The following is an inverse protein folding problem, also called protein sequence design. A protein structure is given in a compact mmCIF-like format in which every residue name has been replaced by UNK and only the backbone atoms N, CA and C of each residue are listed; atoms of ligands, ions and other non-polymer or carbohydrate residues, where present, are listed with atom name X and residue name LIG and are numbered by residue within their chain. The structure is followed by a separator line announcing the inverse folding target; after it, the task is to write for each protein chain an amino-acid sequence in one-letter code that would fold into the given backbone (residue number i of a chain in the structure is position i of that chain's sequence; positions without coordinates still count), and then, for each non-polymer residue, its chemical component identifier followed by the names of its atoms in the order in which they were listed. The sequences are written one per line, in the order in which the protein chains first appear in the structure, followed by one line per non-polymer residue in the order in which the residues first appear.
data_IF_450724725745
#
_entry.id   IF_450724725745
#
_cell.length_a   1.000
_cell.length_b   1.000
_cell.length_c   1.000
_cell.angle_alpha   90.00
_cell.angle_beta   90.00
_cell.angle_gamma   90.00
#
_symmetry.space_group_name_H-M   'P 1'
#
loop_
_entity.id
_entity.type
_entity.pdbx_description
1 polymer ?
#
# COMPACT_ATOMS: atom_id res chain seq x y z
N UNK A 1 16.00 -75.64 20.41
CA UNK A 1 16.27 -75.24 19.37
C UNK A 1 15.47 -73.76 19.61
N UNK A 2 13.74 -73.85 19.53
CA UNK A 2 13.04 -72.99 19.97
C UNK A 2 12.71 -71.92 21.16
N UNK A 3 13.46 -72.15 22.18
CA UNK A 3 13.18 -71.38 22.94
C UNK A 3 14.46 -70.21 23.58
N UNK A 4 15.40 -70.47 22.22
CA UNK A 4 16.83 -69.52 22.68
C UNK A 4 16.77 -68.41 21.60
N UNK A 5 15.88 -68.50 20.52
CA UNK A 5 15.01 -67.42 19.51
C UNK A 5 14.24 -66.87 19.87
N UNK A 6 13.49 -66.72 20.96
CA UNK A 6 12.49 -65.94 21.61
C UNK A 6 13.12 -65.09 22.63
N UNK A 7 14.42 -64.80 22.59
CA UNK A 7 15.34 -64.06 24.02
C UNK A 7 15.80 -63.35 23.05
N UNK A 8 16.48 -63.59 22.24
CA UNK A 8 17.39 -62.79 21.27
C UNK A 8 16.62 -62.08 20.43
N UNK A 9 15.07 -62.06 20.02
CA UNK A 9 14.09 -60.75 19.48
C UNK A 9 13.51 -60.10 20.82
N UNK A 10 13.81 -60.45 21.54
CA UNK A 10 13.13 -59.16 22.77
C UNK A 10 14.47 -58.39 23.13
N UNK A 11 15.44 -58.82 23.54
CA UNK A 11 16.48 -58.36 23.18
C UNK A 11 16.78 -57.21 22.71
N UNK A 12 16.57 -57.36 20.80
CA UNK A 12 16.82 -56.24 19.94
C UNK A 12 15.72 -55.09 19.88
N UNK A 13 14.41 -55.74 20.79
CA UNK A 13 13.58 -54.27 20.90
C UNK A 13 13.46 -53.72 21.85
N UNK A 14 14.62 -53.77 22.62
CA UNK A 14 14.54 -53.15 24.07
C UNK A 14 15.38 -51.79 23.53
N UNK A 15 16.04 -52.09 22.63
CA UNK A 15 17.60 -51.00 22.19
C UNK A 15 17.06 -49.90 21.41
N UNK A 16 15.84 -50.07 20.85
CA UNK A 16 15.15 -48.96 19.84
C UNK A 16 14.26 -47.61 20.90
N UNK A 17 13.98 -48.22 22.00
CA UNK A 17 13.24 -47.33 22.72
C UNK A 17 13.90 -46.35 23.77
N UNK A 18 14.93 -46.31 23.32
CA UNK A 18 16.03 -45.27 23.75
C UNK A 18 16.95 -44.02 23.20
N UNK A 19 16.73 -43.81 21.81
CA UNK A 19 16.57 -43.36 20.76
C UNK A 19 16.00 -41.89 20.18
N UNK A 20 14.68 -42.00 21.00
CA UNK A 20 13.67 -41.09 20.76
C UNK A 20 13.65 -39.93 21.63
N UNK A 21 14.01 -39.01 22.48
CA UNK A 21 14.10 -37.69 22.85
C UNK A 21 15.23 -37.21 22.88
N UNK A 22 15.90 -37.09 21.95
CA UNK A 22 16.60 -35.58 21.24
C UNK A 22 15.46 -34.58 20.53
N UNK A 23 14.41 -33.93 20.92
CA UNK A 23 13.99 -33.01 19.93
C UNK A 23 15.49 -32.21 19.75
N UNK A 24 15.40 -32.64 17.92
CA UNK A 24 15.94 -31.80 17.32
C UNK A 24 15.17 -30.63 16.56
N UNK A 25 15.19 -29.34 17.56
CA UNK A 25 15.25 -28.29 16.61
C UNK A 25 15.74 -28.53 15.46
N UNK A 26 14.64 -28.96 14.10
CA UNK A 26 14.87 -28.41 13.02
C UNK A 26 15.83 -27.28 13.04
N UNK A 27 17.00 -27.28 13.10
CA UNK A 27 17.10 -26.08 12.43
C UNK A 27 17.01 -25.97 10.67
N UNK A 28 15.98 -25.63 10.05
CA UNK A 28 15.82 -25.56 8.72
C UNK A 28 17.01 -24.35 8.76
N UNK A 29 18.15 -24.49 8.47
CA UNK A 29 18.82 -23.06 7.49
C UNK A 29 17.66 -22.32 6.92
N UNK A 30 17.27 -21.35 7.07
CA UNK A 30 16.81 -20.38 6.69
C UNK A 30 17.49 -19.51 5.71
N UNK A 31 17.04 -20.08 4.17
CA UNK A 31 18.23 -19.46 2.89
C UNK A 31 17.51 -18.33 2.50
N UNK A 32 16.31 -17.51 3.57
CA UNK A 32 15.82 -16.16 2.52
C UNK A 32 15.04 -15.78 4.02
N UNK A 33 14.66 -14.89 3.57
CA UNK A 33 14.78 -13.99 4.75
C UNK A 33 12.81 -13.53 4.41
N UNK A 34 12.07 -14.03 5.15
CA UNK A 34 10.53 -13.76 4.92
C UNK A 34 9.91 -12.68 4.93
N UNK A 35 9.37 -12.18 4.09
CA UNK A 35 8.42 -11.10 3.40
C UNK A 35 6.89 -11.07 3.90
N UNK A 36 5.93 -11.08 4.79
CA UNK A 36 4.91 -10.75 4.58
C UNK A 36 4.03 -9.55 4.35
N UNK A 37 3.26 -9.88 3.65
CA UNK A 37 2.30 -8.83 3.34
C UNK A 37 0.79 -8.96 3.23
N UNK A 38 -0.08 -8.08 3.91
CA UNK A 38 -1.51 -8.06 3.25
C UNK A 38 -2.19 -6.87 2.62
N UNK A 39 -3.53 -7.35 1.94
CA UNK A 39 -4.09 -6.62 1.28
C UNK A 39 -5.43 -6.59 0.69
N UNK A 40 -6.18 -6.18 -0.03
CA UNK A 40 -7.32 -6.60 -0.36
C UNK A 40 -6.86 -6.79 -1.85
N UNK A 41 -6.95 -8.63 -1.54
CA UNK A 41 -6.72 -9.26 -3.28
C UNK A 41 -8.24 -9.70 -3.76
N UNK A 42 -9.27 -9.26 -2.84
CA UNK A 42 -10.81 -9.74 -3.41
C UNK A 42 -11.10 -8.71 -2.92
N UNK A 43 -12.74 -8.02 -3.12
CA UNK A 43 -13.70 -7.02 -2.81
C UNK A 43 -13.21 -5.89 -3.21
N UNK A 44 -14.17 -4.06 -3.04
CA UNK A 44 -13.85 -3.35 -4.12
C UNK A 44 -12.78 -2.70 -3.84
N UNK A 45 -11.59 -2.77 -3.34
CA UNK A 45 -10.45 -2.76 -3.34
C UNK A 45 -9.27 -3.54 -3.73
N UNK A 46 -9.87 -4.31 -4.68
CA UNK A 46 -8.95 -5.55 -5.03
C UNK A 46 -7.67 -4.78 -6.10
N UNK A 47 -8.15 -4.08 -6.47
CA UNK A 47 -6.70 -3.70 -7.20
C UNK A 47 -5.81 -3.33 -6.92
N UNK A 48 -5.48 -2.83 -5.60
CA UNK A 48 -4.55 -1.59 -4.40
C UNK A 48 -4.12 -2.68 -4.33
N UNK A 49 -4.16 -3.92 -3.56
CA UNK A 49 -3.89 -5.27 -3.15
C UNK A 49 -3.23 -6.34 -4.29
N UNK A 50 -3.69 -6.71 -4.87
CA UNK A 50 -3.41 -7.19 -6.23
C UNK A 50 -1.87 -6.75 -7.35
N UNK A 51 -2.28 -5.09 -6.87
CA UNK A 51 -0.95 -4.55 -7.67
C UNK A 51 0.24 -4.23 -6.67
N UNK A 52 -0.08 -4.18 -5.32
CA UNK A 52 1.06 -4.19 -4.56
C UNK A 52 1.49 -6.00 -4.36
N UNK A 53 0.45 -7.00 -4.54
CA UNK A 53 1.29 -8.31 -4.30
C UNK A 53 2.12 -8.24 -5.73
N UNK A 54 2.09 -7.85 -6.66
CA UNK A 54 2.55 -8.38 -8.17
C UNK A 54 4.10 -7.29 -8.06
N UNK A 55 3.74 -6.33 -7.78
CA UNK A 55 5.08 -5.42 -7.72
C UNK A 55 6.32 -5.78 -6.72
N UNK A 56 5.47 -6.22 -5.20
CA UNK A 56 6.47 -6.97 -4.18
C UNK A 56 6.99 -8.43 -5.06
N UNK A 57 6.17 -9.31 -5.67
CA UNK A 57 7.02 -10.49 -6.15
C UNK A 57 7.80 -10.35 -7.42
N UNK A 58 7.89 -8.89 -8.43
CA UNK A 58 8.75 -8.83 -9.39
C UNK A 58 10.18 -8.49 -8.57
N UNK A 59 9.97 -7.41 -7.77
CA UNK A 59 11.47 -7.02 -7.02
C UNK A 59 12.18 -8.26 -5.92
N UNK A 60 11.16 -8.75 -5.25
CA UNK A 60 11.71 -10.41 -4.75
C UNK A 60 12.65 -11.48 -6.01
N UNK A 61 12.06 -11.41 -7.23
CA UNK A 61 12.41 -12.66 -8.17
C UNK A 61 13.72 -11.81 -8.87
N UNK A 62 13.93 -10.51 -8.91
CA UNK A 62 14.87 -9.75 -9.32
C UNK A 62 15.88 -9.87 -8.24
N UNK A 63 15.64 -9.30 -7.32
CA UNK A 63 16.71 -9.44 -5.80
C UNK A 63 17.48 -10.70 -5.87
N UNK A 64 16.48 -11.92 -6.20
CA UNK A 64 16.82 -13.21 -6.10
C UNK A 64 17.96 -13.96 -6.99
N UNK A 65 17.59 -13.29 -8.20
CA UNK A 65 18.55 -13.40 -9.85
C UNK A 65 19.61 -13.04 -9.43
N UNK A 66 20.08 -11.52 -8.78
CA UNK A 66 20.67 -11.06 -8.56
C UNK A 66 22.26 -11.69 -7.67
N UNK A 67 21.71 -13.16 -6.65
CA UNK A 67 22.35 -13.48 -5.56
C UNK A 67 22.63 -12.59 -4.62
N UNK A 68 23.27 -13.18 -3.70
CA UNK A 68 23.43 -12.63 -1.87
C UNK A 68 22.41 -12.70 -1.14
N UNK A 69 21.62 -11.62 -1.28
CA UNK A 69 20.10 -11.53 -0.28
C UNK A 69 19.05 -12.53 -1.35
N UNK A 70 18.25 -13.57 -0.23
CA UNK A 70 17.24 -14.30 -0.96
C UNK A 70 16.20 -13.81 0.44
N UNK A 71 15.07 -13.79 -0.58
CA UNK A 71 13.63 -13.03 -0.12
C UNK A 71 13.04 -13.99 -0.64
N UNK A 72 11.69 -14.16 0.18
CA UNK A 72 10.33 -15.34 0.32
C UNK A 72 9.43 -14.63 0.62
N UNK A 73 8.47 -14.22 -0.07
CA UNK A 73 7.42 -12.76 -0.15
C UNK A 73 5.90 -13.75 0.01
N UNK A 74 5.04 -13.70 0.78
CA UNK A 74 3.92 -13.93 1.22
C UNK A 74 2.97 -12.97 1.29
N UNK A 75 1.75 -13.39 0.23
CA UNK A 75 0.69 -12.31 0.66
C UNK A 75 -0.87 -12.87 1.18
N UNK A 76 -1.40 -12.35 2.43
CA UNK A 76 -2.50 -12.42 3.14
C UNK A 76 -3.88 -11.61 2.31
N UNK A 77 -5.14 -12.21 1.86
CA UNK A 77 -6.35 -11.43 1.47
C UNK A 77 -6.83 -10.41 2.76
N UNK A 78 -6.96 -9.51 3.13
CA UNK A 78 -7.72 -8.51 4.12
C UNK A 78 -8.77 -8.39 3.74
N UNK A 79 -9.12 -7.99 2.55
CA UNK A 79 -10.88 -7.78 2.11
C UNK A 79 -10.98 -6.54 2.47
N UNK A 80 -9.94 -5.60 2.52
CA UNK A 80 -9.81 -4.03 2.98
C UNK A 80 -10.79 -3.81 4.51
N UNK A 81 -10.47 -5.05 5.64
CA UNK A 81 -11.37 -5.06 5.90
C UNK A 81 -10.40 -5.27 7.68
N UNK A 82 -10.47 -4.48 8.78
CA UNK A 82 -9.69 -4.79 9.87
C UNK A 82 -9.22 -5.42 10.48
N UNK A 83 -10.40 -6.67 10.85
CA UNK A 83 -10.47 -7.82 11.84
C UNK A 83 -9.79 -8.97 10.81
N UNK A 84 -9.97 -8.99 9.68
CA UNK A 84 -9.35 -9.91 8.50
C UNK A 84 -8.04 -9.32 8.58
N UNK A 85 -7.29 -8.41 8.35
CA UNK A 85 -5.94 -8.25 8.43
C UNK A 85 -5.36 -8.76 9.40
N UNK A 86 -5.58 -8.51 10.80
CA UNK A 86 -5.30 -8.76 12.12
C UNK A 86 -5.29 -10.39 12.03
N UNK A 87 -6.14 -10.91 11.09
CA UNK A 87 -6.14 -12.82 10.95
C UNK A 87 -5.15 -13.14 10.10
N UNK A 88 -4.61 -12.64 8.64
CA UNK A 88 -4.20 -12.28 7.84
C UNK A 88 -2.67 -12.06 8.03
N UNK A 89 -2.46 -11.33 9.18
CA UNK A 89 -1.32 -11.27 9.70
C UNK A 89 -0.68 -12.34 10.84
N UNK A 90 -1.56 -12.61 11.90
CA UNK A 90 -1.27 -14.02 12.25
C UNK A 90 -0.81 -14.85 11.63
N UNK A 91 -1.73 -15.46 10.23
CA UNK A 91 -0.85 -16.36 9.50
C UNK A 91 0.01 -16.22 8.83
N UNK A 92 0.66 -14.95 8.46
CA UNK A 92 2.09 -14.85 7.67
C UNK A 92 2.79 -14.80 9.19
N UNK A 93 2.45 -14.26 10.60
CA UNK A 93 3.49 -14.57 11.80
C UNK A 93 3.72 -16.05 12.09
N UNK A 94 2.60 -17.21 11.96
CA UNK A 94 3.01 -18.10 12.24
C UNK A 94 3.59 -18.90 11.13
N UNK A 95 3.70 -18.79 10.04
CA UNK A 95 4.81 -18.78 8.68
C UNK A 95 6.13 -18.46 9.49
N UNK A 96 6.25 -17.59 10.03
CA UNK A 96 7.83 -17.09 10.02
C UNK A 96 8.19 -15.66 9.77
N UNK A 97 7.04 -14.90 9.45
CA UNK A 97 7.09 -13.57 8.41
C UNK A 97 8.42 -12.98 9.82
N UNK A 98 9.36 -12.22 9.37
CA UNK A 98 10.45 -11.70 9.79
C UNK A 98 10.45 -9.88 9.63
N UNK A 99 9.59 -10.19 8.60
CA UNK A 99 9.16 -8.36 7.75
C UNK A 99 8.24 -7.95 7.32
N UNK A 100 7.50 -6.52 7.50
CA UNK A 100 5.94 -6.93 7.27
C UNK A 100 5.91 -6.02 5.80
N UNK A 101 5.46 -6.11 5.08
CA UNK A 101 5.02 -5.28 4.24
C UNK A 101 3.12 -4.26 4.53
N UNK A 102 2.85 -4.58 5.61
CA UNK A 102 1.79 -3.79 6.64
C UNK A 102 0.53 -4.76 5.50
N UNK A 103 -0.53 -3.51 6.22
CA UNK A 103 -1.84 -3.85 4.75
C UNK A 103 -1.50 -2.72 3.84
N UNK A 104 -2.07 -3.03 2.77
CA UNK A 104 -2.23 -1.80 2.07
C UNK A 104 -2.75 -0.49 1.96
N UNK A 105 -3.90 -0.95 2.51
CA UNK A 105 -4.73 0.32 2.87
C UNK A 105 -4.92 0.37 4.57
N UNK A 106 -5.48 1.90 4.37
CA UNK A 106 -5.32 2.47 5.71
C UNK A 106 -5.67 2.00 7.51
N UNK A 107 -7.34 1.78 7.04
CA UNK A 107 -7.95 1.11 7.87
C UNK A 107 -7.20 0.03 8.56
N UNK A 108 -7.43 -1.29 7.49
CA UNK A 108 -6.61 -2.09 7.98
C UNK A 108 -5.16 -2.54 8.29
N UNK A 109 -4.19 -1.11 7.96
CA UNK A 109 -3.62 -0.97 8.22
C UNK A 109 -2.73 -0.60 9.90
N UNK A 110 -3.75 0.40 10.34
CA UNK A 110 -4.19 0.66 11.58
C UNK A 110 -4.15 0.03 12.65
N UNK A 111 -4.75 -0.91 12.10
CA UNK A 111 -4.65 -2.73 13.09
C UNK A 111 -3.63 -3.45 12.39
N UNK A 112 -2.99 -3.76 11.94
CA UNK A 112 -1.78 -4.72 11.70
C UNK A 112 -0.48 -3.77 12.09
N UNK A 113 -0.70 -2.66 12.17
CA UNK A 113 0.86 -1.46 12.86
C UNK A 113 0.68 -1.89 14.08
N UNK A 114 -0.68 -2.18 15.21
CA UNK A 114 -0.54 -2.27 16.11
C UNK A 114 0.07 -3.67 16.99
N UNK A 115 0.00 -4.69 15.81
CA UNK A 115 0.81 -5.74 16.17
C UNK A 115 1.89 -6.10 15.73
N UNK A 116 2.07 -5.51 14.70
CA UNK A 116 3.84 -5.40 14.19
C UNK A 116 4.25 -4.66 15.52
N UNK A 117 4.23 -3.59 15.93
CA UNK A 117 4.52 -2.70 17.16
C UNK A 117 4.91 -3.76 18.45
N UNK A 118 4.24 -4.52 18.77
CA UNK A 118 4.21 -5.15 19.72
C UNK A 118 4.45 -6.73 19.67
N UNK A 119 4.84 -7.28 18.54
CA UNK A 119 5.72 -8.46 18.31
C UNK A 119 7.26 -7.95 17.64
N UNK A 120 7.63 -6.26 17.63
CA UNK A 120 8.62 -6.41 17.36
C UNK A 120 9.22 -6.75 15.93
N UNK A 121 8.05 -6.80 14.90
CA UNK A 121 8.30 -6.99 13.55
C UNK A 121 8.22 -5.81 12.99
N UNK A 122 9.58 -5.55 11.92
CA UNK A 122 9.56 -4.04 11.18
C UNK A 122 8.20 -4.31 9.79
N UNK A 123 7.58 -3.01 9.84
CA UNK A 123 7.10 -2.94 8.76
C UNK A 123 7.28 -1.75 8.00
N UNK A 124 7.02 -1.58 6.60
CA UNK A 124 6.96 -1.02 5.63
C UNK A 124 5.81 -0.66 4.64
N UNK A 125 4.66 -0.32 5.15
CA UNK A 125 3.80 -0.13 4.28
C UNK A 125 3.96 0.41 2.54
N UNK A 126 3.62 -0.61 1.69
CA UNK A 126 3.61 0.80 0.90
C UNK A 126 2.27 1.63 0.44
N UNK A 127 1.51 1.83 1.09
CA UNK A 127 0.14 2.91 0.84
C UNK A 127 -0.32 3.22 1.31
N UNK A 128 -0.40 2.74 2.74
CA UNK A 128 -1.43 3.27 4.20
C UNK A 128 -0.82 4.79 4.49
N UNK A 129 -1.81 5.82 4.24
CA UNK A 129 -0.89 6.65 4.19
C UNK A 129 -1.85 7.55 5.65
N UNK A 130 -2.37 6.79 6.22
CA UNK A 130 -3.20 7.60 7.47
C UNK A 130 -2.01 7.83 8.55
N UNK A 131 -2.10 8.97 9.26
CA UNK A 131 -0.95 8.86 10.46
C UNK A 131 -1.20 8.27 11.73
N UNK A 132 -1.91 7.56 12.08
CA UNK A 132 -2.46 6.58 12.83
C UNK A 132 -1.80 4.94 12.80
N UNK A 133 -1.39 4.78 11.15
CA UNK A 133 -0.59 4.01 10.65
C UNK A 133 0.99 3.55 11.50
N UNK A 134 1.52 5.00 11.67
CA UNK A 134 3.35 4.87 12.06
C UNK A 134 2.86 5.62 13.66
N UNK A 135 1.80 6.75 14.11
CA UNK A 135 2.22 7.24 15.46
C UNK A 135 2.06 6.85 16.49
N UNK A 136 3.37 6.89 16.95
CA UNK A 136 3.55 6.10 18.29
C UNK A 136 4.62 4.42 18.17
N UNK A 137 4.54 4.37 16.87
CA UNK A 137 5.29 2.98 16.68
C UNK A 137 6.66 2.93 15.91
N UNK A 138 7.74 2.61 16.67
CA UNK A 138 9.05 3.32 16.12
C UNK A 138 9.40 2.59 15.24
N UNK A 139 8.98 1.13 14.85
CA UNK A 139 8.89 0.27 13.92
C UNK A 139 8.23 0.20 12.31
N UNK A 140 7.15 0.94 12.35
CA UNK A 140 6.40 0.79 11.98
C UNK A 140 6.52 2.22 10.63
N UNK A 141 7.15 1.98 9.67
CA UNK A 141 7.21 3.12 8.60
C UNK A 141 5.96 2.91 6.84
N UNK A 142 6.26 3.72 6.55
CA UNK A 142 5.60 4.19 5.33
C UNK A 142 6.13 4.75 3.95
N UNK A 143 6.06 4.28 3.02
CA UNK A 143 6.75 4.09 1.31
C UNK A 143 5.74 5.32 0.78
N UNK A 144 4.40 5.56 1.17
CA UNK A 144 3.49 6.87 0.49
C UNK A 144 3.59 7.72 1.23
N UNK A 145 3.48 8.81 0.79
CA UNK A 145 3.27 10.47 1.24
C UNK A 145 1.87 10.48 2.30
N UNK A 146 1.92 10.90 3.21
CA UNK A 146 0.73 10.75 4.31
C UNK A 146 -0.49 11.31 3.70
N UNK A 147 -1.56 11.29 4.28
CA UNK A 147 -2.76 12.16 4.19
C UNK A 147 -2.89 13.41 4.51
N UNK A 148 -2.16 14.09 5.57
CA UNK A 148 -2.07 15.44 5.37
C UNK A 148 -1.26 15.89 4.27
N UNK A 149 -0.15 15.60 4.04
CA UNK A 149 0.78 15.62 2.97
C UNK A 149 -0.47 16.06 1.60
N UNK A 150 -1.36 15.05 1.64
CA UNK A 150 -2.11 14.68 0.56
C UNK A 150 -2.86 15.69 0.22
N UNK A 151 -3.88 16.01 1.52
CA UNK A 151 -5.09 17.21 1.31
C UNK A 151 -4.03 18.28 1.00
N UNK A 152 -2.79 19.02 1.95
CA UNK A 152 -1.96 19.95 1.50
C UNK A 152 -1.66 20.49 0.27
N UNK A 153 -1.57 19.64 -0.15
CA UNK A 153 -0.34 19.45 -1.44
C UNK A 153 -1.84 19.58 -2.79
N UNK A 154 -2.90 18.62 -2.92
CA UNK A 154 -4.03 19.10 -3.40
C UNK A 154 -4.41 20.15 -3.22
N UNK A 155 -4.83 20.93 -2.25
CA UNK A 155 -5.30 22.46 -2.20
C UNK A 155 -4.25 23.27 -2.73
N UNK A 156 -2.59 23.33 -2.64
CA UNK A 156 -1.40 24.08 -2.83
C UNK A 156 -1.56 23.83 -5.03
N UNK A 157 -1.96 22.57 -5.17
CA UNK A 157 -2.21 22.05 -6.46
C UNK A 157 -2.92 22.70 -7.51
N UNK A 158 -4.05 23.06 -6.95
CA UNK A 158 -5.78 23.51 -7.51
C UNK A 158 -5.43 24.87 -7.48
N UNK A 159 -4.61 25.66 -6.54
CA UNK A 159 -4.85 27.08 -6.47
C UNK A 159 -3.43 27.52 -7.80
N UNK A 160 -2.28 26.85 -7.22
CA UNK A 160 -1.74 27.46 -7.99
C UNK A 160 -1.75 27.00 -9.72
N UNK A 161 -2.41 25.93 -10.14
CA UNK A 161 -2.71 25.82 -11.49
C UNK A 161 -4.01 26.39 -12.07
N UNK A 162 -4.60 27.34 -11.11
CA UNK A 162 -5.96 27.76 -11.62
C UNK A 162 -7.15 26.72 -12.12
N UNK A 163 -7.24 25.78 -11.12
CA UNK A 163 -8.26 24.83 -11.17
C UNK A 163 -9.36 24.93 -11.55
N UNK A 164 -9.80 26.28 -10.46
CA UNK A 164 -11.09 26.46 -9.77
C UNK A 164 -11.02 27.51 -8.29
N UNK A 165 -11.85 28.04 -8.40
CA UNK A 165 -12.02 28.80 -6.53
C UNK A 165 -12.75 28.29 -6.01
N UNK A 166 -14.05 27.87 -6.14
CA UNK A 166 -15.47 27.14 -5.50
C UNK A 166 -15.45 25.89 -5.60
N UNK A 167 -14.89 25.04 -4.32
CA UNK A 167 -14.59 23.67 -4.72
C UNK A 167 -15.72 23.22 -3.73
N UNK A 168 -16.57 22.11 -4.34
CA UNK A 168 -17.07 21.06 -3.49
C UNK A 168 -15.99 19.59 -3.33
N UNK A 169 -16.39 19.41 -1.91
CA UNK A 169 -15.80 18.17 -1.48
C UNK A 169 -16.62 17.22 -1.01
N UNK A 170 -16.35 16.18 -1.48
CA UNK A 170 -17.18 14.61 -1.35
C UNK A 170 -16.09 13.56 -0.73
N UNK A 171 -16.81 13.23 0.42
CA UNK A 171 -15.77 12.04 1.05
C UNK A 171 -16.39 11.25 2.22
N UNK A 172 -15.81 9.97 2.23
CA UNK A 172 -16.50 9.09 3.49
C UNK A 172 -15.64 9.39 4.65
N UNK A 173 -17.01 9.23 5.70
CA UNK A 173 -16.79 9.82 6.99
C UNK A 173 -16.53 8.77 7.88
N UNK A 174 -16.18 7.71 7.80
CA UNK A 174 -16.33 6.59 8.08
C UNK A 174 -14.73 5.83 8.47
N UNK A 175 -14.17 6.29 7.48
CA UNK A 175 -12.63 5.91 6.62
C UNK A 175 -11.93 6.95 7.50
N UNK A 176 -10.32 6.85 7.89
CA UNK A 176 -9.54 7.13 8.79
C UNK A 176 -8.67 7.91 7.24
N UNK A 177 -8.58 7.73 6.01
CA UNK A 177 -7.89 7.87 4.67
C UNK A 177 -8.59 9.25 4.41
N UNK A 178 -9.80 8.87 4.02
CA UNK A 178 -10.68 10.11 2.86
C UNK A 178 -10.80 11.07 4.58
N UNK A 179 -10.72 11.15 5.70
CA UNK A 179 -10.84 12.15 6.57
C UNK A 179 -9.57 12.78 6.67
N UNK A 180 -9.09 12.06 6.73
CA UNK A 180 -7.37 12.70 7.03
C UNK A 180 -6.92 13.79 5.87
N UNK A 181 -6.97 13.61 4.77
CA UNK A 181 -7.12 13.73 3.61
C UNK A 181 -8.18 15.13 3.72
N UNK A 182 -9.22 15.24 3.61
CA UNK A 182 -10.65 15.89 4.16
C UNK A 182 -10.11 16.98 4.79
N UNK A 183 -9.82 16.97 6.45
CA UNK A 183 -9.57 17.97 6.93
C UNK A 183 -8.47 18.56 6.99
N UNK A 184 -6.82 17.71 6.24
CA UNK A 184 -6.13 19.01 5.61
C UNK A 184 -6.67 19.76 4.35
N UNK A 185 -7.36 19.50 3.34
CA UNK A 185 -7.49 19.94 2.18
C UNK A 185 -8.52 20.93 3.19
N UNK A 186 -9.40 21.37 3.54
CA UNK A 186 -10.38 22.24 4.10
C UNK A 186 -9.67 22.93 5.00
N UNK A 187 -8.84 22.91 6.06
CA UNK A 187 -8.00 23.88 6.62
C UNK A 187 -7.10 24.46 5.58
N UNK A 188 -6.53 23.89 4.50
CA UNK A 188 -5.30 24.69 3.90
C UNK A 188 -6.29 25.44 2.88
N UNK A 189 -7.32 25.05 2.42
CA UNK A 189 -7.98 25.68 1.61
C UNK A 189 -7.85 27.42 1.45
N UNK A 190 -8.61 28.09 2.39
CA UNK A 190 -8.81 29.20 2.97
C UNK A 190 -7.60 30.29 2.72
N UNK A 191 -6.40 30.07 3.10
CA UNK A 191 -5.05 30.13 2.72
C UNK A 191 -4.93 30.63 1.63
N UNK A 192 -5.36 29.57 0.77
CA UNK A 192 -5.23 29.44 -0.89
C UNK A 192 -6.23 30.53 -2.00
N UNK A 193 -6.98 31.31 -0.68
CA UNK A 193 -8.40 31.70 -1.42
C UNK A 193 -9.30 30.98 -2.46
N UNK A 194 -9.11 29.55 -1.70
CA UNK A 194 -10.13 28.46 -2.30
C UNK A 194 -11.24 28.29 -1.54
N UNK A 195 -12.45 28.96 -1.80
CA UNK A 195 -13.65 28.72 -1.20
C UNK A 195 -14.20 27.24 -1.51
N UNK A 196 -14.72 26.79 0.21
CA UNK A 196 -15.35 25.28 -0.03
C UNK A 196 -17.17 25.40 -0.02
N UNK A 197 -17.75 25.69 -0.87
CA UNK A 197 -18.94 25.87 -1.46
C UNK A 197 -19.84 24.62 -0.76
N UNK A 198 -19.81 23.54 -0.53
CA UNK A 198 -19.82 22.03 -0.69
C UNK A 198 -19.13 21.21 0.23
N UNK A 199 -19.76 20.85 1.33
CA UNK A 199 -18.71 19.77 2.04
C UNK A 199 -19.52 18.61 2.39
N UNK A 200 -19.65 17.99 1.59
CA UNK A 200 -20.75 16.07 1.89
C UNK A 200 -20.09 15.05 1.64
N UNK A 201 -20.94 13.95 2.74
CA UNK A 201 -20.53 13.42 3.33
C UNK A 201 -20.79 11.63 2.73
N UNK A 202 -20.55 10.58 2.53
CA UNK A 202 -20.91 9.56 2.74
C UNK A 202 -20.45 8.39 3.74
N UNK A 203 -20.78 7.06 3.98
CA UNK A 203 -20.47 5.73 4.69
C UNK A 203 -20.20 5.12 3.65
N UNK A 204 -19.09 3.89 4.33
CA UNK A 204 -19.31 2.95 3.27
C UNK A 204 -20.62 2.11 3.18
N UNK A 205 -21.76 1.87 4.10
CA UNK A 205 -22.81 1.32 3.56
C UNK A 205 -24.12 2.56 2.74
N UNK A 206 -23.53 3.24 2.46
CA UNK A 206 -24.27 4.17 1.61
C UNK A 206 -23.35 4.65 0.53
N UNK A 207 -22.27 4.27 0.07
CA UNK A 207 -21.65 4.25 -1.36
C UNK A 207 -22.23 3.90 -2.17
N UNK A 208 -23.07 3.73 -2.71
CA UNK A 208 -24.10 3.85 -4.31
C UNK A 208 -24.87 4.73 -4.43
N UNK A 209 -25.27 5.75 -3.84
CA UNK A 209 -25.84 6.89 -4.51
C UNK A 209 -25.19 8.34 -3.87
N UNK A 210 -24.80 9.01 -4.89
CA UNK A 210 -24.64 10.29 -4.87
C UNK A 210 -25.49 11.58 -5.48
N UNK A 211 -26.31 11.20 -5.64
CA UNK A 211 -27.50 12.02 -6.21
C UNK A 211 -27.18 13.48 -5.51
N UNK A 212 -27.69 13.14 -4.31
CA UNK A 212 -27.72 14.10 -3.15
C UNK A 212 -25.96 15.02 -2.94
N UNK A 213 -25.23 14.57 -3.13
CA UNK A 213 -23.97 15.51 -2.60
C UNK A 213 -23.43 16.24 -3.85
N UNK A 214 -23.78 15.50 -5.50
CA UNK A 214 -23.51 15.81 -7.13
C UNK A 214 -24.69 17.05 -7.00
N UNK A 215 -25.85 17.01 -6.38
CA UNK A 215 -26.98 18.15 -6.59
C UNK A 215 -26.23 19.64 -5.62
N UNK A 216 -26.13 18.93 -4.19
CA UNK A 216 -25.48 20.19 -3.67
C UNK A 216 -24.01 20.93 -4.28
N UNK A 217 -23.37 19.98 -4.57
CA UNK A 217 -22.41 20.96 -5.46
C UNK A 217 -22.83 21.76 -6.28
N UNK A 218 -23.43 21.20 -7.59
CA UNK A 218 -23.93 21.97 -8.42
C UNK A 218 -24.81 23.04 -7.78
N UNK A 219 -25.92 22.83 -7.21
CA UNK A 219 -26.55 23.76 -6.62
C UNK A 219 -25.85 25.34 -6.28
N UNK A 220 -24.61 25.10 -5.38
CA UNK A 220 -23.74 25.97 -5.17
C UNK A 220 -22.85 26.18 -5.61
N UNK A 221 -22.62 26.05 -7.23
CA UNK A 221 -22.14 26.66 -8.28
C UNK A 221 -20.88 26.10 -8.23
N UNK A 222 -20.12 24.84 -7.62
CA UNK A 222 -19.06 24.35 -7.68
C UNK A 222 -18.36 24.12 -9.13
N UNK A 223 -17.09 24.63 -9.33
CA UNK A 223 -16.09 25.27 -10.17
C UNK A 223 -15.54 23.44 -10.31
N UNK A 224 -14.90 22.75 -9.49
CA UNK A 224 -13.82 21.78 -9.38
C UNK A 224 -15.00 20.88 -8.03
N UNK A 225 -14.70 19.66 -7.68
CA UNK A 225 -15.44 18.40 -7.41
C UNK A 225 -14.22 17.64 -6.65
N UNK A 226 -13.51 17.90 -5.35
CA UNK A 226 -12.66 17.23 -4.54
C UNK A 226 -12.83 16.00 -4.12
N UNK A 227 -12.63 15.01 -4.38
CA UNK A 227 -12.64 13.77 -3.96
C UNK A 227 -11.39 12.67 -3.56
N UNK A 228 -11.01 13.10 -1.82
CA UNK A 228 -10.69 12.21 -0.89
C UNK A 228 -10.88 10.87 -0.93
N UNK A 229 -10.71 9.87 -1.78
CA UNK A 229 -11.71 8.79 -1.64
C UNK A 229 -11.09 7.64 -2.59
N UNK A 230 -11.34 6.17 -2.34
CA UNK A 230 -10.97 5.31 -3.26
C UNK A 230 -11.52 5.20 -4.79
N UNK A 231 -11.11 4.57 -5.74
CA UNK A 231 -11.43 4.49 -7.48
C UNK A 231 -13.14 3.94 -7.05
N UNK A 232 -13.30 3.16 -6.58
CA UNK A 232 -15.06 2.25 -6.30
C UNK A 232 -16.04 3.20 -6.50
N UNK A 233 -16.41 4.22 -5.04
CA UNK A 233 -16.93 5.15 -4.80
C UNK A 233 -17.13 6.54 -5.90
N UNK A 234 -15.82 7.11 -6.33
CA UNK A 234 -15.25 7.89 -7.35
C UNK A 234 -15.92 7.11 -8.62
N UNK A 235 -15.98 6.14 -9.20
CA UNK A 235 -16.56 5.66 -10.34
C UNK A 235 -17.91 6.19 -10.31
N UNK A 236 -18.61 5.14 -9.44
CA UNK A 236 -19.88 5.74 -9.37
C UNK A 236 -20.59 7.14 -9.35
N UNK A 237 -19.88 8.41 -8.71
CA UNK A 237 -19.80 9.87 -8.99
C UNK A 237 -19.91 10.42 -10.11
N UNK A 238 -18.76 9.56 -11.17
CA UNK A 238 -18.68 9.80 -12.25
C UNK A 238 -19.85 9.63 -13.19
N UNK A 239 -20.30 8.33 -13.16
CA UNK A 239 -21.40 7.89 -13.93
C UNK A 239 -22.54 8.52 -13.28
N UNK A 240 -23.00 9.09 -11.91
CA UNK A 240 -23.50 10.04 -11.88
C UNK A 240 -23.94 11.15 -11.75
N UNK A 241 -22.77 11.69 -12.23
CA UNK A 241 -22.55 12.83 -12.80
C UNK A 241 -22.76 13.41 -13.79
N UNK A 242 -22.46 11.88 -15.00
CA UNK A 242 -22.85 12.47 -16.20
C UNK A 242 -24.32 12.14 -16.41
N UNK A 243 -24.97 11.11 -15.60
CA UNK A 243 -26.59 10.93 -15.92
C UNK A 243 -27.31 12.31 -15.33
N UNK A 244 -26.99 12.88 -14.37
CA UNK A 244 -27.06 14.28 -14.11
C UNK A 244 -27.10 15.81 -14.68
N UNK A 245 -26.00 15.39 -16.42
CA UNK A 245 -25.76 16.69 -17.10
C UNK A 245 -25.15 17.36 -15.68
N UNK A 246 -24.16 16.91 -14.73
CA UNK A 246 -23.18 17.88 -14.53
C UNK A 246 -21.57 17.44 -14.36
N UNK A 247 -21.25 18.32 -15.24
CA UNK A 247 -19.71 17.99 -15.44
C UNK A 247 -18.26 19.43 -14.88
N UNK A 248 -18.20 19.30 -13.86
CA UNK A 248 -17.29 20.30 -13.16
C UNK A 248 -15.76 19.90 -13.32
N UNK A 249 -14.72 20.21 -12.95
CA UNK A 249 -13.18 19.47 -12.74
C UNK A 249 -13.65 19.09 -11.59
N UNK A 250 -12.70 17.67 -11.85
CA UNK A 250 -12.75 16.49 -10.55
C UNK A 250 -11.17 16.18 -10.41
N UNK A 251 -10.96 16.55 -9.12
CA UNK A 251 -9.88 15.89 -8.62
C UNK A 251 -9.33 15.51 -7.99
N UNK A 252 -9.00 14.58 -7.62
CA UNK A 252 -8.76 12.66 -6.37
C UNK A 252 -7.33 13.10 -6.04
N UNK A 253 -7.15 11.91 -5.35
CA UNK A 253 -5.84 12.00 -4.76
C UNK A 253 -5.59 10.37 -5.17
N UNK A 254 -4.50 9.71 -4.41
CA UNK A 254 -3.90 8.63 -4.83
C UNK A 254 -4.34 7.52 -4.98
N UNK A 255 -5.58 7.42 -4.10
CA UNK A 255 -6.63 6.22 -3.77
C UNK A 255 -7.56 6.40 -5.39
N UNK A 256 -7.12 7.17 -6.23
CA UNK A 256 -7.97 7.60 -7.31
C UNK A 256 -7.31 6.59 -8.61
N UNK A 257 -5.99 6.43 -8.38
CA UNK A 257 -4.69 5.66 -8.98
C UNK A 257 -5.21 4.02 -9.97
N UNK A 258 -5.24 3.70 -10.38
CA UNK A 258 -5.66 2.33 -10.76
C UNK A 258 -7.50 2.17 -11.10
N UNK A 259 -8.75 2.99 -11.32
CA UNK A 259 -9.45 3.14 -11.97
C UNK A 259 -9.98 2.84 -13.40
N UNK A 260 -8.70 2.95 -14.16
CA UNK A 260 -8.57 2.72 -15.73
C UNK A 260 -8.61 1.18 -15.74
N UNK A 261 -7.76 0.54 -14.82
CA UNK A 261 -7.85 -0.84 -14.66
C UNK A 261 -8.95 -1.57 -14.31
N UNK A 262 -9.86 -0.68 -13.91
CA UNK A 262 -10.88 -0.94 -13.36
C UNK A 262 -11.80 -2.01 -14.29
N UNK A 263 -12.63 -3.10 -13.55
CA UNK A 263 -13.39 -3.78 -14.56
C UNK A 263 -14.49 -3.74 -15.04
N UNK A 264 -15.26 -3.56 -16.11
CA UNK A 264 -16.53 -2.91 -16.52
C UNK A 264 -16.50 -1.20 -16.43
N UNK A 265 -15.81 -0.88 -15.87
CA UNK A 265 -15.58 0.94 -15.82
C UNK A 265 -15.14 1.44 -17.59
N UNK A 266 -16.42 1.98 -17.48
CA UNK A 266 -16.23 3.02 -18.67
C UNK A 266 -14.97 4.10 -18.57
N UNK A 267 -13.73 3.84 -18.95
CA UNK A 267 -12.90 4.68 -18.82
C UNK A 267 -13.09 6.26 -19.30
N UNK A 268 -13.84 6.49 -19.95
CA UNK A 268 -14.12 7.82 -20.91
C UNK A 268 -14.91 8.46 -19.93
N UNK A 269 -15.67 8.07 -18.56
CA UNK A 269 -15.90 8.70 -17.84
C UNK A 269 -14.96 9.43 -16.80
N UNK A 270 -13.82 8.64 -16.57
CA UNK A 270 -12.01 9.57 -16.36
C UNK A 270 -11.70 10.47 -16.59
N UNK A 271 -12.08 10.74 -18.12
CA UNK A 271 -11.32 11.73 -19.25
C UNK A 271 -11.55 13.39 -18.84
N UNK A 272 -10.06 13.50 -18.22
CA UNK A 272 -10.17 15.17 -17.78
C UNK A 272 -9.97 15.35 -16.09
N UNK A 273 -9.86 13.46 -15.42
CA UNK A 273 -9.81 13.75 -14.33
C UNK A 273 -8.28 14.31 -13.73
N UNK A 274 -8.06 15.11 -12.75
CA UNK A 274 -6.54 14.72 -12.05
C UNK A 274 -6.19 14.60 -11.13
N UNK A 275 -4.85 14.20 -10.53
CA UNK A 275 -5.29 13.38 -9.16
C UNK A 275 -3.32 13.52 -9.54
N UNK A 276 -3.14 13.54 -7.66
CA UNK A 276 -1.77 13.23 -7.24
C UNK A 276 -1.39 12.07 -7.22
N UNK A 277 -0.55 11.64 -7.53
CA UNK A 277 -0.04 10.19 -7.19
C UNK A 277 2.13 10.74 -7.56
N UNK A 278 2.73 9.32 -7.31
CA UNK A 278 4.23 9.81 -6.80
C UNK A 278 4.86 8.97 -7.85
N UNK A 279 4.25 7.65 -9.02
CA UNK A 279 4.24 7.06 -9.88
C UNK A 279 3.90 7.69 -11.26
N UNK A 280 4.74 7.89 -12.25
CA UNK A 280 4.00 7.61 -14.09
C UNK A 280 4.81 6.68 -14.51
N UNK A 281 3.73 5.77 -15.01
CA UNK A 281 4.31 4.31 -15.72
C UNK A 281 4.66 4.93 -16.95
N UNK A 282 4.71 6.31 -17.55
CA UNK A 282 5.24 6.46 -19.01
C UNK A 282 6.66 7.50 -18.75
N UNK A 283 6.83 7.40 -17.49
CA UNK A 283 8.45 8.02 -17.36
C UNK A 283 9.41 7.52 -18.35
N UNK A 284 10.14 8.00 -18.48
CA UNK A 284 11.24 7.80 -19.47
C UNK A 284 12.50 7.10 -19.02
N UNK A 285 12.50 6.77 -17.68
CA UNK A 285 14.13 6.10 -16.95
C UNK A 285 14.33 4.81 -17.45
N UNK A 286 15.46 4.28 -17.61
CA UNK A 286 15.26 2.51 -17.75
C UNK A 286 14.65 1.86 -16.92
N UNK A 287 14.48 2.25 -15.47
CA UNK A 287 14.24 1.52 -14.60
C UNK A 287 12.76 1.44 -14.54
N UNK A 288 12.11 2.29 -14.63
CA UNK A 288 10.62 2.72 -14.60
C UNK A 288 10.12 1.83 -15.82
N UNK A 289 10.42 2.17 -17.05
CA UNK A 289 10.33 1.19 -18.80
C UNK A 289 10.13 -0.34 -18.10
N UNK A 290 11.49 -0.61 -17.47
CA UNK A 290 12.21 -2.12 -17.17
C UNK A 290 11.15 -3.06 -16.53
N UNK A 291 10.49 -2.10 -15.20
CA UNK A 291 9.13 -2.93 -14.04
C UNK A 291 7.83 -2.54 -15.11
N UNK A 292 7.84 -1.25 -15.90
CA UNK A 292 6.29 -1.06 -16.97
C UNK A 292 6.19 -2.45 -17.79
N UNK A 293 7.40 -2.96 -18.37
CA UNK A 293 7.63 -3.96 -19.62
C UNK A 293 7.53 -5.31 -18.64
N UNK A 294 8.13 -5.46 -17.49
CA UNK A 294 7.51 -6.64 -16.57
C UNK A 294 6.45 -7.31 -16.53
N UNK A 295 5.64 -6.14 -15.97
CA UNK A 295 4.82 -6.12 -15.22
C UNK A 295 3.45 -6.54 -16.61
N UNK A 296 3.46 -5.34 -17.46
CA UNK A 296 2.31 -5.69 -18.46
C UNK A 296 2.90 -7.29 -19.14
N UNK A 297 3.88 -7.94 -19.17
CA UNK A 297 4.35 -8.93 -19.57
C UNK A 297 3.86 -10.36 -18.57
N UNK A 298 3.58 -10.21 -17.81
CA UNK A 298 2.94 -11.03 -16.55
C UNK A 298 1.95 -10.92 -15.84
N UNK A 299 1.01 -9.76 -15.92
CA UNK A 299 0.06 -9.41 -15.67
C UNK A 299 -1.22 -8.74 -16.52
N UNK A 300 -0.88 -8.53 -17.50
CA UNK A 300 -1.47 -8.13 -18.56
C UNK A 300 -2.21 -6.39 -18.60
N UNK A 301 -1.32 -5.76 -17.18
CA UNK A 301 -2.64 -4.50 -17.07
C UNK A 301 -0.94 -3.72 -17.18
N UNK A 302 -1.44 -2.17 -17.10
CA UNK A 302 -0.10 -1.27 -16.62
C UNK A 302 -0.19 -1.18 -15.14
N UNK A 303 1.13 -1.00 -14.38
CA UNK A 303 1.10 -1.14 -13.08
C UNK A 303 0.93 0.44 -13.00
N UNK A 304 0.13 0.64 -11.15
CA UNK A 304 -0.31 1.88 -10.64
C UNK A 304 1.01 1.82 -9.77
N UNK A 305 0.97 3.29 -9.15
CA UNK A 305 1.57 3.48 -7.67
C UNK A 305 1.71 1.84 -7.01
N UNK A 306 0.27 1.66 -6.68
CA UNK A 306 0.74 0.33 -5.89
C UNK A 306 1.53 -0.82 -5.88
N UNK A 307 1.94 -0.85 -6.87
CA UNK A 307 2.56 -1.74 -7.65
C UNK A 307 4.09 -0.92 -7.63
N UNK A 308 4.29 0.07 -7.63
CA UNK A 308 5.85 0.52 -7.64
C UNK A 308 6.07 0.82 -6.11
N UNK A 309 4.79 1.28 -5.35
CA UNK A 309 5.64 1.65 -3.78
C UNK A 309 5.59 0.24 -3.56
N UNK A 310 5.19 -1.04 -3.80
CA UNK A 310 5.34 -2.16 -3.07
C UNK A 310 6.63 -3.22 -3.99
N UNK A 311 7.01 -2.29 -4.76
CA UNK A 311 8.19 -2.80 -5.58
C UNK A 311 9.61 -2.23 -4.99
N UNK A 312 9.63 -0.67 -4.12
CA UNK A 312 10.08 -0.16 -3.87
C UNK A 312 10.50 -0.59 -2.32
N UNK A 313 9.20 -0.75 -1.61
CA UNK A 313 9.45 -1.56 -0.50
C UNK A 313 10.64 -2.68 -0.40
N UNK A 314 10.50 -3.79 -1.24
CA UNK A 314 10.95 -4.47 -1.13
C UNK A 314 12.49 -4.50 -1.67
N UNK A 315 12.65 -3.64 -2.32
CA UNK A 315 14.14 -2.99 -2.18
C UNK A 315 14.63 -2.18 -1.39
N UNK A 316 14.14 -1.39 -0.79
CA UNK A 316 14.42 -0.67 0.35
C UNK A 316 14.78 -1.42 1.32
N UNK A 317 14.10 -2.68 1.74
CA UNK A 317 14.40 -3.88 2.52
C UNK A 317 15.74 -4.77 2.14
N UNK A 318 15.86 -4.68 0.74
CA UNK A 318 16.93 -5.82 0.39
C UNK A 318 18.47 -4.53 0.42
N UNK A 319 17.93 -3.32 0.31
CA UNK A 319 19.11 -2.51 0.71
C UNK A 319 19.44 -2.58 2.21
N UNK A 320 18.41 -2.14 3.13
CA UNK A 320 18.84 -2.29 4.23
C UNK A 320 19.39 -3.52 4.65
N UNK A 321 18.67 -4.55 4.75
CA UNK A 321 19.41 -5.92 5.09
C UNK A 321 20.91 -6.32 4.54
N UNK A 322 21.27 -5.61 3.32
CA UNK A 322 22.79 -5.68 3.18
C UNK A 322 23.25 -4.86 4.06
N UNK A 323 22.94 -3.69 4.03
CA UNK A 323 23.87 -2.60 5.12
C UNK A 323 23.96 -2.70 6.51
N UNK A 324 22.86 -3.53 6.95
CA UNK A 324 23.18 -4.43 8.31
C UNK A 324 23.72 -5.43 8.11
N UNK A 325 24.05 -5.96 7.53
CA UNK A 325 24.68 -7.78 7.22
C UNK A 325 23.92 -8.44 7.75
N UNK A 326 22.54 -8.41 7.77
CA UNK A 326 21.65 -9.13 8.57
C UNK A 326 21.89 -11.11 7.94
N UNK A 327 21.46 -11.47 8.13
CA UNK A 327 21.38 -13.07 8.12
C UNK A 327 19.50 -13.58 8.27
N UNK A 328 19.19 -14.78 7.14
CA UNK A 328 17.90 -15.22 8.01
C UNK A 328 17.65 -15.84 8.89
N UNK A 329 18.57 -15.89 9.32
CA UNK A 329 18.84 -16.72 10.69
C UNK A 329 18.07 -16.17 11.97
N UNK A 330 17.84 -14.50 11.80
CA UNK A 330 18.15 -13.68 12.72
C UNK A 330 16.26 -13.70 13.58
N UNK A 331 16.49 -13.17 14.94
CA UNK A 331 14.98 -13.60 15.46
C UNK A 331 14.49 -12.09 14.95
N UNK A 332 13.03 -11.93 14.65
CA UNK A 332 12.34 -10.86 14.26
C UNK A 332 12.43 -9.78 14.42
N UNK A 333 12.65 -9.48 15.95
CA UNK A 333 13.11 -8.78 17.21
C UNK A 333 14.60 -8.01 16.80
N UNK A 334 15.30 -8.79 16.58
CA UNK A 334 16.69 -8.59 16.72
C UNK A 334 16.94 -7.85 15.11
N UNK A 335 16.30 -8.73 14.61
CA UNK A 335 16.00 -7.68 12.44
C UNK A 335 15.43 -6.61 12.70
N UNK A 336 14.20 -6.73 13.36
CA UNK A 336 13.57 -5.31 13.66
C UNK A 336 14.60 -4.02 13.86
N UNK A 337 15.31 -4.62 14.90
CA UNK A 337 16.36 -3.00 15.58
C UNK A 337 17.27 -2.45 14.70
N UNK A 338 17.95 -3.73 13.98
CA UNK A 338 18.68 -3.06 12.31
C UNK A 338 17.93 -2.74 11.87
N UNK A 339 16.57 -2.87 11.21
CA UNK A 339 15.96 -2.09 10.33
C UNK A 339 15.70 -0.51 11.00
N UNK A 340 15.38 -0.53 11.74
CA UNK A 340 15.04 0.91 12.41
C UNK A 340 16.53 1.56 12.28
N UNK A 341 17.96 1.18 12.69
CA UNK A 341 18.79 1.93 12.62
C UNK A 341 18.89 2.10 11.26
N UNK A 342 19.04 1.09 10.11
CA UNK A 342 19.13 1.62 8.77
C UNK A 342 18.30 2.44 8.33
N UNK A 343 17.02 2.67 8.23
CA UNK A 343 15.85 3.19 7.55
C UNK A 343 15.83 4.71 8.06
N UNK A 344 16.42 4.94 9.16
CA UNK A 344 16.54 6.43 9.78
C UNK A 344 18.11 6.90 9.85
N UNK A 345 18.62 6.52 8.58
CA UNK A 345 19.83 6.81 8.59
C UNK A 345 20.07 7.06 6.87
N UNK A 346 19.32 5.76 6.51
CA UNK A 346 19.87 5.44 4.47
C UNK A 346 18.98 6.48 4.07
N UNK A 347 19.67 6.83 2.91
CA UNK A 347 18.78 7.36 1.82
C UNK A 347 18.83 6.28 0.36
N UNK A 348 17.45 5.66 -0.21
CA UNK A 348 16.63 5.15 -0.73
C UNK A 348 16.40 5.93 -2.59
N UNK A 349 16.66 5.52 -3.49
CA UNK A 349 16.08 5.88 -4.85
C UNK A 349 15.23 4.61 -5.22
N UNK A 350 13.92 5.15 -5.80
CA UNK A 350 13.19 3.99 -6.09
C UNK A 350 12.45 4.70 -7.71
N UNK A 351 11.21 3.66 -7.80
CA UNK A 351 10.74 3.85 -8.72
C UNK A 351 9.75 5.40 -8.37
N UNK A 352 9.07 5.68 -7.61
CA UNK A 352 8.35 6.38 -6.98
C UNK A 352 9.15 7.65 -6.42
N UNK A 353 9.98 7.42 -6.10
CA UNK A 353 10.84 8.91 -5.52
C UNK A 353 12.32 8.87 -5.48
N UNK A 354 13.10 9.84 -5.55
CA UNK A 354 14.38 9.80 -5.49
C UNK A 354 14.85 10.74 -4.03
N UNK A 355 16.19 10.19 -3.54
CA UNK A 355 16.53 10.89 -2.52
C UNK A 355 16.09 10.50 -1.55
N UNK A 356 14.79 9.77 -1.34
CA UNK A 356 13.84 9.58 0.32
C UNK A 356 14.67 8.70 1.06
N UNK A 357 14.37 9.75 2.30
CA UNK A 357 14.62 9.35 3.55
C UNK A 357 13.49 9.31 4.50
N UNK A 358 13.25 8.53 5.83
CA UNK A 358 12.94 8.50 6.68
C UNK A 358 13.23 9.39 8.07
N UNK A 359 11.57 9.82 8.45
CA UNK A 359 12.21 10.30 9.66
C UNK A 359 11.71 9.10 10.82
N UNK A 360 11.95 9.72 12.25
CA UNK A 360 11.70 8.90 13.59
C UNK A 360 10.48 8.36 13.74
N UNK A 361 9.51 9.24 12.74
CA UNK A 361 8.08 8.36 12.85
C UNK A 361 7.49 7.90 11.93
N UNK A 362 8.39 7.26 11.32
CA UNK A 362 8.26 6.50 9.89
C UNK A 362 7.98 6.88 8.49
N UNK A 363 8.13 8.39 8.41
CA UNK A 363 7.22 9.12 7.50
C UNK A 363 8.46 9.25 6.58
N UNK A 364 8.00 8.91 4.88
CA UNK A 364 8.92 9.18 3.84
C UNK A 364 9.07 10.76 3.67
N UNK A 365 10.03 11.22 3.20
CA UNK A 365 10.53 12.23 2.64
C UNK A 365 9.65 11.81 0.94
N UNK A 366 8.64 12.63 0.51
CA UNK A 366 8.61 11.70 -0.63
C UNK A 366 6.98 13.39 -1.41
N UNK A 367 7.21 13.31 -2.58
CA UNK A 367 6.72 14.48 -3.35
C UNK A 367 5.68 14.12 -4.03
N UNK A 368 4.18 14.58 -4.21
CA UNK A 368 3.74 14.07 -5.40
C UNK A 368 3.61 14.86 -6.76
N UNK A 369 3.47 14.01 -7.54
CA UNK A 369 3.13 14.26 -8.90
C UNK A 369 1.72 14.71 -9.38
N UNK A 370 1.75 15.64 -10.41
CA UNK A 370 0.58 16.02 -10.85
C UNK A 370 0.03 15.22 -12.42
N UNK A 371 -0.95 14.54 -12.26
CA UNK A 371 -1.37 13.75 -13.74
C UNK A 371 -2.86 14.28 -13.77
N UNK A 372 -2.78 13.40 -15.21
CA UNK A 372 -4.08 14.20 -15.72
C UNK A 372 -4.66 12.63 -16.32
N UNK A 373 -6.08 12.15 -16.54
CA UNK A 373 -6.16 10.82 -17.53
C UNK A 373 -6.90 11.92 -18.70
N UNK A 374 -5.90 11.49 -19.88
CA UNK A 374 -5.82 11.88 -21.24
C UNK A 374 -6.54 10.65 -21.90
N UNK A 375 -7.17 10.43 -23.11
CA UNK A 375 -7.43 8.97 -23.88
C UNK A 375 -7.29 7.92 -23.26
N UNK A 376 -7.55 7.38 -22.21
CA UNK A 376 -7.70 6.60 -21.15
C UNK A 376 -6.02 6.09 -20.64
N UNK A 377 -5.51 7.18 -20.25
CA UNK A 377 -4.01 6.70 -20.13
C UNK A 377 -4.04 8.13 -18.71
N UNK A 378 -2.47 7.92 -17.79
CA UNK A 378 -2.60 8.95 -16.92
C UNK A 378 -1.15 9.71 -17.61
N UNK A 379 -1.02 10.92 -17.43
CA UNK A 379 -0.40 11.80 -18.01
C UNK A 379 -0.04 12.73 -17.38
N UNK A 380 1.47 12.85 -17.33
CA UNK A 380 1.66 14.31 -16.60
C UNK A 380 1.74 15.43 -16.77
N UNK A 381 1.01 15.99 -15.65
CA UNK A 381 1.09 17.75 -15.77
C UNK A 381 1.83 18.56 -15.42
N UNK A 382 3.17 18.09 -14.63
CA UNK A 382 4.28 19.04 -14.76
C UNK A 382 5.26 18.94 -15.66
#
# INVERSE_FOLDING_TARGET
MKKFMALAVAALMLVTCLAGCGGSKDNANNTAFKIGGTGPLTGDASIYGNAAKNGAMIAAEEINAEGGIQLEVRYEDDVHDPEKAVNAYNTLKDWGMQLSLGSVTSKPAEATSASNFEDRIFALTPSASAVAVTSGKDNVYQMCFMDPNQGTASAQYIAKKGLGTKIAVIWQNDDVYSKGIHDTFVAKAPELNLEVVSDTTFTKDSATDFSVQLADAQNKGAELVFLPMYYRPASLIFAQAKAANYAPKWFGVDGMDGILTMKGFDTSLAEGVMLLTPFNADATDERTKSFVTKYKERFGDVPNQFAADAYDCVYAYAQALKAANATPDMSAEDLCSKMIEQFTTMTFNGLTGTNMTWNKDGQVSKDPKGMVIQNGAYVGLD
#
